data_IF_193592395495
#
_entry.id   IF_193592395495
#
_cell.length_a   1.000
_cell.length_b   1.000
_cell.length_c   1.000
_cell.angle_alpha   90.00
_cell.angle_beta   90.00
_cell.angle_gamma   90.00
#
_symmetry.space_group_name_H-M   'P 1'
#
loop_
_entity.id
_entity.type
_entity.pdbx_description
1 polymer ?
#
# COMPACT_ATOMS: atom_id res chain seq x y z
N UNK A 1 -14.18 -52.44 -3.23
CA UNK A 1 -13.29 -51.65 -3.38
C UNK A 1 -12.66 -50.95 -4.38
N UNK A 2 -12.20 -51.81 -5.72
CA UNK A 2 -11.54 -51.14 -6.80
C UNK A 2 -12.43 -49.73 -7.52
N UNK A 3 -13.76 -50.20 -7.52
CA UNK A 3 -14.51 -48.62 -8.32
C UNK A 3 -14.65 -47.82 -7.66
N UNK A 4 -14.45 -47.71 -6.29
CA UNK A 4 -13.87 -46.49 -5.40
C UNK A 4 -12.64 -45.99 -5.72
N UNK A 5 -11.72 -46.46 -5.51
CA UNK A 5 -10.44 -45.73 -5.96
C UNK A 5 -11.01 -45.00 -7.34
N UNK A 6 -11.03 -45.70 -8.74
CA UNK A 6 -11.31 -45.25 -10.08
C UNK A 6 -12.00 -44.00 -9.91
N UNK A 7 -13.52 -44.13 -9.35
CA UNK A 7 -13.66 -42.93 -9.49
C UNK A 7 -12.74 -41.77 -8.33
N UNK A 8 -12.37 -41.67 -7.31
CA UNK A 8 -11.87 -40.74 -6.34
C UNK A 8 -10.62 -40.51 -7.65
N UNK A 9 -9.65 -41.48 -8.56
CA UNK A 9 -9.07 -40.51 -9.31
C UNK A 9 -10.04 -40.30 -10.68
N UNK A 10 -10.79 -40.15 -11.32
CA UNK A 10 -11.72 -39.95 -12.13
C UNK A 10 -12.35 -38.44 -12.00
N UNK A 11 -12.70 -38.58 -10.20
CA UNK A 11 -12.96 -37.28 -9.88
C UNK A 11 -12.15 -35.88 -9.49
N UNK A 12 -10.45 -36.66 -9.18
CA UNK A 12 -9.71 -36.14 -9.05
C UNK A 12 -9.42 -35.31 -10.71
N UNK A 13 -9.22 -36.00 -11.73
CA UNK A 13 -9.29 -35.37 -12.73
C UNK A 13 -9.77 -34.44 -13.45
N UNK A 14 -10.94 -34.52 -12.98
CA UNK A 14 -12.48 -33.72 -13.31
C UNK A 14 -11.87 -32.31 -12.61
N UNK A 15 -11.25 -32.27 -11.36
CA UNK A 15 -11.31 -31.55 -10.75
C UNK A 15 -10.07 -30.60 -11.34
N UNK A 16 -8.79 -30.96 -11.80
CA UNK A 16 -7.95 -30.26 -12.51
C UNK A 16 -8.09 -29.38 -13.17
N UNK A 17 -8.64 -27.57 -13.37
CA UNK A 17 -8.79 -26.97 -13.60
C UNK A 17 -7.11 -26.76 -14.22
N UNK A 18 -7.13 -27.15 -15.31
CA UNK A 18 -5.74 -26.77 -15.79
C UNK A 18 -5.52 -25.49 -16.76
N UNK A 19 -5.05 -24.97 -15.94
CA UNK A 19 -4.89 -23.78 -16.79
C UNK A 19 -3.96 -23.67 -17.95
N UNK A 20 -4.32 -22.99 -19.03
CA UNK A 20 -3.54 -23.34 -20.21
C UNK A 20 -2.14 -22.46 -19.70
N UNK A 21 -1.26 -23.33 -20.16
CA UNK A 21 0.38 -22.34 -20.19
C UNK A 21 0.84 -20.90 -20.58
N UNK A 22 -0.50 -20.32 -21.71
CA UNK A 22 -0.37 -19.24 -21.98
C UNK A 22 -1.62 -18.39 -20.81
N UNK A 23 -1.79 -19.02 -19.91
CA UNK A 23 -2.91 -18.86 -19.01
C UNK A 23 -1.95 -18.07 -17.69
N UNK A 24 -1.48 -19.12 -17.69
CA UNK A 24 -0.28 -19.14 -16.15
C UNK A 24 0.71 -17.67 -16.80
N UNK A 25 1.01 -17.96 -17.83
CA UNK A 25 2.04 -16.86 -17.83
C UNK A 25 1.35 -15.48 -18.03
N UNK A 26 0.39 -15.48 -18.38
CA UNK A 26 -0.63 -13.93 -18.80
C UNK A 26 -0.82 -13.56 -16.92
N UNK A 27 -1.22 -14.76 -16.24
CA UNK A 27 -1.28 -14.27 -14.61
C UNK A 27 -0.03 -13.79 -13.59
N UNK A 28 1.25 -14.40 -14.50
CA UNK A 28 2.40 -14.56 -14.10
C UNK A 28 2.73 -13.04 -14.14
N UNK A 29 2.60 -12.52 -15.21
CA UNK A 29 2.96 -11.05 -15.93
C UNK A 29 2.06 -10.12 -15.34
N UNK A 30 1.09 -10.21 -15.48
CA UNK A 30 -0.10 -9.76 -14.23
C UNK A 30 0.40 -9.17 -13.12
N UNK A 31 0.54 -10.51 -11.93
CA UNK A 31 1.72 -10.66 -10.60
C UNK A 31 2.43 -9.63 -10.86
N UNK A 32 3.43 -9.68 -11.84
CA UNK A 32 4.83 -9.01 -11.90
C UNK A 32 4.44 -7.53 -11.98
N UNK A 33 3.83 -7.12 -13.47
CA UNK A 33 3.35 -5.81 -12.92
C UNK A 33 2.45 -5.09 -11.91
N UNK A 34 1.51 -5.71 -11.27
CA UNK A 34 0.97 -5.47 -9.55
C UNK A 34 2.12 -5.33 -8.48
N UNK A 35 3.26 -6.11 -8.72
CA UNK A 35 4.51 -6.01 -7.57
C UNK A 35 5.28 -4.97 -8.14
N UNK A 36 5.64 -4.45 -9.47
CA UNK A 36 6.14 -3.74 -9.71
C UNK A 36 5.33 -1.96 -9.38
N UNK A 37 4.67 -2.06 -9.67
CA UNK A 37 3.23 -0.65 -9.28
C UNK A 37 3.24 -0.78 -7.62
N UNK A 38 3.09 -2.01 -7.14
CA UNK A 38 3.48 -1.50 -5.31
C UNK A 38 4.99 -1.10 -4.77
N UNK A 39 5.73 -1.56 -5.34
CA UNK A 39 7.05 -1.14 -5.07
C UNK A 39 7.44 -0.05 -5.74
N UNK A 40 6.96 0.58 -6.37
CA UNK A 40 6.78 1.56 -7.17
C UNK A 40 5.89 3.02 -6.25
N UNK A 41 5.14 2.83 -5.76
CA UNK A 41 4.19 3.12 -4.62
C UNK A 41 4.71 3.37 -3.46
N UNK A 42 5.51 2.16 -3.20
CA UNK A 42 6.32 2.54 -1.55
C UNK A 42 7.69 3.22 -2.03
N UNK A 43 8.04 3.29 -2.82
CA UNK A 43 9.28 4.45 -2.96
C UNK A 43 8.57 5.67 -2.91
N UNK A 44 7.73 6.16 -4.13
CA UNK A 44 7.39 7.09 -4.08
C UNK A 44 6.92 7.73 -2.70
N UNK A 45 6.01 6.98 -1.89
CA UNK A 45 5.87 7.86 -0.36
C UNK A 45 7.08 8.19 -0.02
N UNK A 46 8.48 7.12 0.32
CA UNK A 46 9.38 7.74 1.33
C UNK A 46 9.92 8.58 0.82
N UNK A 47 10.42 8.84 -0.60
CA UNK A 47 10.73 10.33 -1.02
C UNK A 47 9.93 10.86 -1.00
N UNK A 48 8.70 11.20 -0.90
CA UNK A 48 7.54 12.43 -0.86
C UNK A 48 7.69 12.76 0.53
N UNK A 49 8.09 11.87 1.63
CA UNK A 49 8.60 12.40 2.81
C UNK A 49 9.71 12.59 3.18
N UNK A 50 10.42 12.54 2.43
CA UNK A 50 12.18 13.36 2.42
C UNK A 50 11.73 14.34 1.85
N UNK A 51 10.86 15.19 0.98
CA UNK A 51 11.34 16.14 0.39
C UNK A 51 9.69 16.96 1.58
N UNK A 52 9.15 16.30 2.39
CA UNK A 52 9.27 17.58 3.44
C UNK A 52 9.88 18.25 4.37
N UNK A 53 9.16 19.12 4.62
CA UNK A 53 10.20 20.31 5.21
C UNK A 53 10.42 19.87 6.94
N UNK A 54 11.77 19.71 7.74
CA UNK A 54 12.42 18.94 8.37
C UNK A 54 10.92 19.04 9.66
N UNK A 55 10.65 20.00 10.05
CA UNK A 55 9.38 20.28 10.69
C UNK A 55 7.84 19.30 10.95
N UNK A 56 7.60 19.43 9.72
CA UNK A 56 6.87 18.07 9.21
C UNK A 56 7.36 16.73 9.21
N UNK A 57 8.21 16.36 8.70
CA UNK A 57 8.79 15.02 8.90
C UNK A 57 9.03 14.53 10.15
N UNK A 58 9.47 15.58 11.49
CA UNK A 58 9.70 14.93 12.81
C UNK A 58 8.18 14.84 13.71
N UNK A 59 7.19 15.58 13.06
CA UNK A 59 5.59 15.81 13.53
C UNK A 59 5.17 14.46 12.77
N UNK A 60 5.28 13.60 11.93
CA UNK A 60 5.00 12.57 11.39
C UNK A 60 5.81 11.55 12.44
N UNK A 61 6.90 11.55 12.19
CA UNK A 61 7.88 10.35 12.89
C UNK A 61 6.92 10.52 14.77
N UNK A 62 6.85 11.18 15.31
CA UNK A 62 5.98 11.08 16.67
C UNK A 62 5.12 11.06 16.62
N UNK A 63 4.53 11.44 15.66
CA UNK A 63 2.90 10.29 15.06
C UNK A 63 2.68 9.04 14.72
N UNK A 64 3.91 8.43 14.08
CA UNK A 64 3.40 7.09 13.82
C UNK A 64 4.12 6.48 14.66
N UNK A 65 4.97 7.05 15.94
CA UNK A 65 5.34 6.02 16.78
C UNK A 65 4.33 5.15 17.77
N UNK A 66 4.58 3.68 17.85
CA UNK A 66 3.72 3.24 18.53
C UNK A 66 3.45 3.58 19.61
N UNK A 67 1.43 3.63 19.47
CA UNK A 67 0.82 4.34 20.70
C UNK A 67 0.78 5.70 20.69
N UNK A 68 1.55 6.38 20.08
CA UNK A 68 1.36 7.97 20.04
C UNK A 68 -0.05 8.69 19.20
N UNK A 69 -0.83 9.55 19.65
CA UNK A 69 -1.92 9.85 19.63
C UNK A 69 -1.76 11.32 19.17
N UNK A 70 -2.80 11.93 18.35
CA UNK A 70 -2.44 13.28 18.16
C UNK A 70 -2.34 14.25 19.54
N UNK A 71 -3.28 13.89 20.74
CA UNK A 71 -3.19 14.79 22.19
C UNK A 71 -1.33 14.47 22.43
N UNK A 72 -1.20 12.61 22.23
CA UNK A 72 0.00 12.80 23.35
C UNK A 72 1.32 13.76 22.60
N UNK A 73 1.55 13.41 21.33
CA UNK A 73 2.22 14.19 20.53
C UNK A 73 2.13 15.94 20.94
N UNK A 74 0.66 16.47 20.99
CA UNK A 74 0.65 17.63 21.04
C UNK A 74 1.18 18.22 22.58
N UNK A 75 0.86 17.38 23.62
CA UNK A 75 1.28 17.86 24.71
C UNK A 75 3.07 17.87 24.62
N UNK A 76 3.66 16.57 23.75
CA UNK A 76 4.82 16.75 24.35
C UNK A 76 6.25 17.80 23.41
N UNK A 77 5.08 18.32 22.73
CA UNK A 77 6.01 19.57 21.86
C UNK A 77 5.34 20.93 22.27
N UNK A 78 4.20 21.04 23.79
CA UNK A 78 3.84 22.43 23.95
C UNK A 78 2.69 23.09 23.14
N UNK A 79 2.07 22.17 22.20
CA UNK A 79 1.07 22.66 21.26
C UNK A 79 -0.32 21.95 21.24
N UNK A 80 -1.56 23.30 21.52
CA UNK A 80 -3.06 22.93 21.19
C UNK A 80 -3.23 21.49 20.21
N UNK A 81 -3.85 21.12 20.69
CA UNK A 81 -4.52 19.84 19.91
C UNK A 81 -5.12 19.82 18.65
N UNK A 82 -5.74 20.95 18.65
CA UNK A 82 -6.65 21.37 17.29
C UNK A 82 -5.83 22.46 16.20
N UNK A 83 -4.41 22.75 16.86
CA UNK A 83 -2.73 23.55 16.17
C UNK A 83 -2.75 21.83 15.54
N UNK A 84 -2.13 20.65 16.53
CA UNK A 84 -1.81 19.48 16.02
C UNK A 84 -2.78 19.20 14.62
N UNK A 85 -4.16 18.71 14.90
CA UNK A 85 -4.80 18.41 13.67
C UNK A 85 -4.42 19.02 12.79
N UNK A 86 -4.67 20.69 12.52
CA UNK A 86 -4.58 21.13 11.45
C UNK A 86 -3.12 20.74 10.88
N UNK A 87 -1.85 20.91 11.31
CA UNK A 87 -0.75 20.61 10.92
C UNK A 87 -0.69 19.29 10.33
N UNK A 88 -1.29 17.96 11.06
CA UNK A 88 -1.21 16.54 10.39
C UNK A 88 -2.20 16.56 8.63
N UNK A 89 -3.47 17.26 9.21
CA UNK A 89 -4.16 17.47 7.96
C UNK A 89 -3.60 17.72 6.55
N UNK A 90 -2.74 19.32 6.96
CA UNK A 90 -2.05 19.65 5.62
C UNK A 90 -0.51 18.80 5.51
N UNK A 91 0.00 18.26 6.19
CA UNK A 91 0.78 17.55 5.95
C UNK A 91 0.52 16.13 5.20
N UNK A 92 -0.65 15.54 5.16
CA UNK A 92 -1.16 14.17 4.77
C UNK A 92 -1.87 14.58 3.26
N UNK A 93 -2.14 16.42 3.07
CA UNK A 93 -2.84 16.53 2.04
C UNK A 93 -1.30 16.93 0.70
N UNK A 94 -0.34 17.53 1.39
CA UNK A 94 0.65 17.54 1.07
C UNK A 94 1.62 16.73 0.38
N UNK A 95 1.48 15.46 1.04
CA UNK A 95 2.05 14.17 0.73
C UNK A 95 1.33 13.51 -0.09
N UNK A 96 0.19 13.39 -0.27
CA UNK A 96 -1.02 12.97 -1.44
C UNK A 96 -0.68 13.42 -2.38
N UNK A 97 -0.62 14.63 -2.14
CA UNK A 97 -0.59 15.75 -3.66
C UNK A 97 0.95 15.19 -4.77
N UNK A 98 1.98 15.24 -3.43
CA UNK A 98 3.35 14.54 -4.15
C UNK A 98 3.21 13.36 -4.53
N UNK A 99 2.77 12.42 -3.74
CA UNK A 99 2.69 10.94 -4.06
C UNK A 99 1.77 11.03 -5.24
N UNK A 100 0.74 11.39 -5.77
CA UNK A 100 -0.15 11.43 -6.38
C UNK A 100 0.38 11.83 -8.11
N UNK A 101 1.03 12.94 -7.79
CA UNK A 101 2.35 13.56 -9.02
C UNK A 101 3.22 12.48 -9.60
N UNK A 102 3.59 11.82 -8.77
CA UNK A 102 5.07 10.60 -9.03
C UNK A 102 4.32 9.32 -9.54
N UNK A 103 3.09 9.02 -8.66
CA UNK A 103 2.26 7.93 -9.09
C UNK A 103 1.23 8.22 -10.72
N UNK A 104 0.92 9.23 -11.07
CA UNK A 104 0.91 10.06 -12.68
C UNK A 104 1.92 9.37 -13.37
N UNK A 105 2.90 9.77 -13.22
CA UNK A 105 4.34 10.08 -14.22
C UNK A 105 4.50 8.76 -14.50
N UNK A 106 3.88 7.27 -13.59
CA UNK A 106 4.30 6.04 -14.14
C UNK A 106 3.09 5.72 -14.79
N UNK A 107 2.26 6.44 -14.61
CA UNK A 107 0.56 5.81 -15.13
C UNK A 107 0.04 4.95 -14.17
N UNK A 108 0.14 5.18 -12.83
CA UNK A 108 -0.20 4.45 -11.81
C UNK A 108 -1.18 5.42 -11.58
N UNK A 109 -2.57 5.22 -11.32
CA UNK A 109 -3.62 5.72 -10.26
C UNK A 109 -4.33 5.55 -9.87
N UNK A 110 -3.71 5.96 -8.09
CA UNK A 110 -4.39 5.70 -6.66
C UNK A 110 -5.36 6.26 -5.83
N UNK A 111 -6.89 6.00 -6.31
CA UNK A 111 -8.16 6.94 -6.03
C UNK A 111 -7.74 7.45 -4.28
N UNK A 112 -8.01 8.40 -3.71
CA UNK A 112 -8.41 9.36 -2.73
C UNK A 112 -9.04 8.11 -2.01
N UNK A 113 -8.62 7.84 -0.67
CA UNK A 113 -9.15 7.42 0.27
C UNK A 113 -10.72 8.17 0.76
#
# INVERSE_FOLDING_TARGET
AYNKVRNHLAKQHRCRVKFDERLLIELADEAKDMREELDFAGSAVLDCVEMLPPRDRDLLDRRYEPGATIKSVAAAIGRPPEGLYKAMRRIHDTLYDCVQRKLRSEGINVPKP
#
